data_IF_685960935204
#
_entry.id   IF_685960935204
#
_cell.length_a   1.000
_cell.length_b   1.000
_cell.length_c   1.000
_cell.angle_alpha   90.00
_cell.angle_beta   90.00
_cell.angle_gamma   90.00
#
_symmetry.space_group_name_H-M   'P 1'
#
loop_
_entity.id
_entity.type
_entity.pdbx_description
1 polymer ?
#
# COMPACT_ATOMS: atom_id res chain seq x y z
N UNK A 1 -4.46 79.64 1.85
CA UNK A 1 -5.29 77.81 2.28
C UNK A 1 -5.79 78.16 3.73
N UNK A 2 -6.55 78.17 3.92
CA UNK A 2 -7.63 78.11 5.06
C UNK A 2 -6.86 77.35 6.62
N UNK A 3 -6.07 76.24 6.46
CA UNK A 3 -5.61 75.36 7.47
C UNK A 3 -4.55 75.32 7.30
N UNK A 4 -3.44 76.52 7.43
CA UNK A 4 -1.99 77.01 7.72
C UNK A 4 -2.33 76.75 9.56
N UNK A 5 -1.22 75.69 10.07
CA UNK A 5 -1.32 76.16 11.96
C UNK A 5 -0.69 77.17 12.53
N UNK A 6 -0.03 77.62 11.64
CA UNK A 6 0.25 79.04 12.44
C UNK A 6 -1.41 80.01 12.52
N UNK A 7 -2.22 80.05 11.77
CA UNK A 7 -3.04 80.84 11.89
C UNK A 7 -3.78 80.39 13.08
N UNK A 8 -3.41 79.36 13.95
CA UNK A 8 -4.61 79.12 14.77
C UNK A 8 -3.63 79.15 16.23
N UNK A 9 -4.40 79.83 17.44
CA UNK A 9 -3.46 79.95 18.89
C UNK A 9 -3.79 78.40 19.74
N UNK A 10 -4.90 78.21 19.64
CA UNK A 10 -5.27 77.34 20.18
C UNK A 10 -4.72 75.62 20.07
N UNK A 11 -4.12 74.80 20.97
CA UNK A 11 -3.49 74.03 21.02
C UNK A 11 -4.61 72.63 19.81
N UNK A 12 -5.42 72.63 20.46
CA UNK A 12 -6.50 71.64 19.76
C UNK A 12 -6.84 71.91 18.45
N UNK A 13 -7.10 73.06 18.10
CA UNK A 13 -7.40 73.75 16.50
C UNK A 13 -5.80 73.32 15.92
N UNK A 14 -4.98 73.91 16.55
CA UNK A 14 -3.59 73.81 15.54
C UNK A 14 -3.40 72.51 15.31
N UNK A 15 -3.37 71.80 16.17
CA UNK A 15 -3.07 70.13 15.79
C UNK A 15 -4.00 69.56 14.87
N UNK A 16 -5.39 70.19 14.78
CA UNK A 16 -6.48 69.89 13.53
C UNK A 16 -5.75 70.15 12.42
N UNK A 17 -5.53 71.48 12.26
CA UNK A 17 -4.71 72.24 11.20
C UNK A 17 -4.10 71.30 10.40
N UNK A 18 -2.81 71.21 11.15
CA UNK A 18 -1.68 70.50 10.66
C UNK A 18 -2.21 69.16 10.46
N UNK A 19 -3.25 68.31 11.02
CA UNK A 19 -3.57 67.35 10.30
C UNK A 19 -4.28 67.40 8.82
N UNK A 20 -5.10 68.35 8.68
CA UNK A 20 -5.30 68.79 7.35
C UNK A 20 -4.49 69.22 6.33
N UNK A 21 -3.86 70.12 6.79
CA UNK A 21 -2.49 70.74 5.79
C UNK A 21 -1.41 69.28 5.52
N UNK A 22 -1.33 68.90 6.53
CA UNK A 22 -0.70 67.38 5.80
C UNK A 22 -1.44 66.61 4.71
N UNK A 23 -2.82 66.58 4.98
CA UNK A 23 -3.82 65.66 3.93
C UNK A 23 -3.80 66.61 2.92
N UNK A 24 -3.47 67.45 2.73
CA UNK A 24 -4.24 68.72 1.51
C UNK A 24 -2.65 68.58 0.79
N UNK A 25 -1.24 68.90 1.31
CA UNK A 25 -0.51 68.80 1.13
C UNK A 25 -0.24 67.08 -0.04
N UNK A 26 -0.58 66.31 0.54
CA UNK A 26 -0.23 64.60 0.43
C UNK A 26 -1.26 64.68 -1.00
N UNK A 27 -2.71 65.13 -0.76
CA UNK A 27 -3.24 65.07 -2.16
C UNK A 27 -2.55 66.15 -2.90
N UNK A 28 -2.51 67.28 -2.59
CA UNK A 28 -2.02 67.98 -4.37
C UNK A 28 -0.45 67.40 -4.61
N UNK A 29 0.77 66.87 -3.52
CA UNK A 29 1.74 65.92 -4.34
C UNK A 29 1.14 64.93 -5.15
N UNK A 30 0.55 63.67 -4.83
CA UNK A 30 -0.28 62.98 -5.74
C UNK A 30 -1.47 63.28 -6.94
N UNK A 31 -1.95 64.57 -6.77
CA UNK A 31 -3.16 64.66 -7.63
C UNK A 31 -1.84 65.72 -8.43
N UNK A 32 -0.96 66.44 -8.62
CA UNK A 32 -0.42 67.72 -9.14
C UNK A 32 0.47 66.71 -10.34
N UNK A 33 1.11 65.58 -9.86
CA UNK A 33 1.61 64.67 -11.22
C UNK A 33 0.81 63.82 -11.92
N UNK A 34 0.36 63.63 -13.36
CA UNK A 34 -0.17 62.93 -14.20
C UNK A 34 -0.03 61.50 -13.70
N UNK A 35 1.49 61.45 -13.75
CA UNK A 35 2.01 59.73 -13.32
C UNK A 35 1.02 58.90 -12.23
N UNK A 36 2.03 59.84 -11.02
CA UNK A 36 1.35 59.58 -9.32
C UNK A 36 -0.11 59.66 -9.14
N UNK A 37 -0.89 60.18 -10.39
CA UNK A 37 -2.38 60.61 -10.34
C UNK A 37 -3.33 59.32 -11.08
N UNK A 38 -2.64 58.70 -12.08
CA UNK A 38 -2.47 57.52 -12.47
C UNK A 38 -2.31 56.12 -11.79
N UNK A 39 -1.42 56.28 -11.35
CA UNK A 39 -0.93 54.81 -10.26
C UNK A 39 -1.88 55.12 -9.24
N UNK A 40 -2.17 55.55 -8.16
CA UNK A 40 -3.34 56.75 -7.25
C UNK A 40 -4.84 55.82 -7.94
N UNK A 41 -5.05 56.26 -9.00
CA UNK A 41 -6.48 56.11 -9.44
C UNK A 41 -6.76 54.42 -9.73
N UNK A 42 -5.65 53.38 -10.30
CA UNK A 42 -5.81 52.04 -10.62
C UNK A 42 -5.54 51.45 -8.96
N UNK A 43 -4.30 51.89 -8.00
CA UNK A 43 -3.87 51.06 -7.10
C UNK A 43 -4.24 52.01 -5.86
N UNK A 44 -4.84 52.87 -5.59
CA UNK A 44 -4.53 54.12 -4.44
C UNK A 44 -3.26 54.16 -3.90
N UNK A 45 -3.74 54.58 -2.71
CA UNK A 45 -2.19 54.49 -1.71
C UNK A 45 -1.24 53.86 -2.00
N UNK A 46 -1.71 52.23 -1.69
CA UNK A 46 -0.88 50.64 -1.86
C UNK A 46 0.54 51.18 -3.16
N UNK A 47 -0.10 51.65 -4.44
CA UNK A 47 0.64 51.99 -5.88
C UNK A 47 2.08 52.63 -5.41
N UNK A 48 1.70 54.36 -4.55
CA UNK A 48 2.32 54.76 -4.02
C UNK A 48 3.56 55.02 -3.33
N UNK A 49 3.27 53.50 -2.21
CA UNK A 49 4.07 52.81 -1.16
C UNK A 49 5.54 52.06 -1.89
N UNK A 50 4.92 51.71 -3.30
CA UNK A 50 5.77 50.99 -3.92
C UNK A 50 6.85 51.74 -4.58
N UNK A 51 8.22 51.29 -4.42
CA UNK A 51 9.52 52.01 -4.57
C UNK A 51 9.66 50.95 -6.04
N UNK A 52 10.37 51.68 -7.01
CA UNK A 52 10.42 51.19 -8.70
C UNK A 52 9.78 51.88 -9.55
N UNK A 53 8.78 52.72 -9.72
CA UNK A 53 8.25 53.68 -10.31
C UNK A 53 9.30 54.50 -11.15
N UNK A 54 10.28 55.06 -10.31
CA UNK A 54 10.94 56.00 -11.00
C UNK A 54 11.98 55.69 -12.85
N UNK A 55 11.63 54.44 -12.85
CA UNK A 55 12.01 53.72 -14.14
C UNK A 55 11.12 53.84 -15.51
N UNK A 56 9.63 53.99 -14.74
CA UNK A 56 8.65 53.62 -15.84
C UNK A 56 8.15 55.34 -16.88
N UNK A 57 8.26 55.47 -17.68
CA UNK A 57 8.42 56.09 -18.63
C UNK A 57 7.01 57.14 -18.47
N UNK A 58 6.62 58.39 -19.18
CA UNK A 58 5.20 59.25 -18.78
C UNK A 58 4.64 59.08 -19.23
N UNK A 59 4.16 57.84 -20.52
CA UNK A 59 3.20 57.88 -21.07
C UNK A 59 2.58 56.64 -21.18
N UNK A 60 2.22 55.89 -20.44
CA UNK A 60 1.81 54.38 -20.34
C UNK A 60 -0.04 54.19 -20.05
N UNK A 61 -0.57 53.04 -20.65
CA UNK A 61 -2.01 52.88 -20.58
C UNK A 61 -2.16 52.31 -19.18
N UNK A 62 -3.49 52.48 -18.71
CA UNK A 62 -3.68 51.91 -17.60
C UNK A 62 -3.74 50.48 -17.69
N UNK A 63 -3.14 49.95 -18.51
CA UNK A 63 -3.61 48.23 -18.77
C UNK A 63 -1.87 47.69 -18.60
N UNK A 64 -0.74 48.89 -18.99
CA UNK A 64 0.27 48.87 -19.12
C UNK A 64 0.95 49.29 -17.91
N UNK A 65 0.44 50.33 -16.96
CA UNK A 65 0.72 50.57 -15.33
C UNK A 65 0.08 48.96 -14.98
N UNK A 66 -0.62 48.51 -15.03
CA UNK A 66 -0.96 47.43 -13.96
C UNK A 66 -0.08 46.19 -14.23
N UNK A 67 0.14 46.18 -15.40
CA UNK A 67 1.39 45.13 -16.00
C UNK A 67 2.35 45.55 -15.17
N UNK A 68 3.09 46.68 -15.30
CA UNK A 68 4.80 46.88 -14.45
C UNK A 68 4.74 46.55 -13.00
N UNK A 69 3.30 47.19 -12.19
CA UNK A 69 3.07 46.64 -10.91
C UNK A 69 3.35 45.98 -10.91
N UNK A 70 2.50 44.77 -11.02
CA UNK A 70 1.85 43.09 -11.19
C UNK A 70 3.77 42.75 -10.91
N UNK A 71 4.40 43.05 -12.46
CA UNK A 71 5.91 42.91 -12.51
C UNK A 71 7.06 43.51 -11.31
N UNK A 72 6.68 44.48 -10.80
CA UNK A 72 7.27 45.16 -9.60
C UNK A 72 7.35 44.09 -8.37
N UNK A 73 6.05 44.31 -8.28
CA UNK A 73 5.38 43.20 -7.17
C UNK A 73 6.13 41.70 -7.48
N UNK A 74 6.30 40.77 -8.29
CA UNK A 74 7.18 39.71 -8.15
C UNK A 74 8.47 39.64 -8.06
N UNK A 75 8.87 40.64 -8.53
CA UNK A 75 10.43 41.06 -8.55
C UNK A 75 10.55 41.80 -6.94
N UNK A 76 9.71 42.12 -6.20
CA UNK A 76 10.12 42.37 -4.80
C UNK A 76 9.76 41.62 -3.69
N UNK A 77 8.91 40.61 -4.26
CA UNK A 77 9.00 38.83 -3.36
C UNK A 77 9.71 38.67 -3.50
N UNK A 78 10.21 38.43 -4.94
CA UNK A 78 11.09 37.20 -5.20
C UNK A 78 12.70 37.91 -4.33
N UNK A 79 12.76 39.34 -4.73
CA UNK A 79 14.21 39.63 -3.48
C UNK A 79 13.84 39.63 -2.12
N UNK A 80 12.46 39.98 -1.52
CA UNK A 80 12.47 39.58 -0.32
C UNK A 80 12.88 38.15 0.02
N UNK A 81 12.04 37.06 -0.94
CA UNK A 81 12.09 35.68 -0.80
C UNK A 81 14.02 35.17 -1.01
N UNK A 82 14.37 35.71 -1.56
CA UNK A 82 16.33 36.10 -1.25
C UNK A 82 16.73 36.43 -0.02
N UNK A 83 16.42 37.11 0.39
CA UNK A 83 16.59 38.55 1.33
C UNK A 83 16.36 37.11 2.62
N UNK A 84 15.15 36.50 2.58
CA UNK A 84 15.31 35.67 4.16
C UNK A 84 15.89 34.22 4.10
N UNK A 85 16.98 34.61 3.04
CA UNK A 85 18.18 33.24 3.13
C UNK A 85 18.41 33.17 4.44
N UNK A 86 18.49 31.82 5.15
CA UNK A 86 18.85 31.97 6.83
C UNK A 86 19.88 30.98 6.75
N UNK A 87 21.27 31.41 6.26
CA UNK A 87 22.81 31.10 6.52
C UNK A 87 22.84 30.20 8.04
N UNK A 88 22.97 29.10 8.28
CA UNK A 88 23.49 28.48 9.65
C UNK A 88 25.02 27.94 9.66
N UNK A 89 25.50 28.42 10.49
CA UNK A 89 26.80 27.21 10.68
C UNK A 89 27.91 27.64 12.01
N UNK A 90 28.52 26.50 12.00
CA UNK A 90 29.67 26.51 13.03
C UNK A 90 30.79 26.40 12.38
N UNK A 91 31.84 26.88 12.84
CA UNK A 91 33.42 26.85 12.69
C UNK A 91 34.23 26.13 13.35
N UNK A 92 34.78 25.75 13.56
CA UNK A 92 35.63 24.96 14.84
C UNK A 92 37.13 24.94 14.59
N UNK A 93 37.87 25.52 15.27
CA UNK A 93 39.05 25.65 14.80
C UNK A 93 39.88 24.77 15.95
N UNK A 94 40.42 23.60 16.26
CA UNK A 94 41.71 23.05 17.25
C UNK A 94 43.04 23.73 16.80
N UNK A 95 43.70 24.61 17.74
CA UNK A 95 44.90 24.87 17.62
C UNK A 95 45.69 24.12 18.85
N UNK A 96 46.98 23.59 18.32
CA UNK A 96 48.15 23.12 19.15
C UNK A 96 48.80 24.60 19.67
N UNK A 97 48.61 24.60 21.35
CA UNK A 97 49.60 25.94 21.79
C UNK A 97 50.60 24.95 23.32
N UNK A 98 50.98 23.45 22.45
CA UNK A 98 52.16 22.86 23.64
C UNK A 98 53.06 23.46 23.91
N UNK A 99 53.94 24.44 22.80
CA UNK A 99 54.98 25.20 22.63
C UNK A 99 54.81 26.20 23.51
N UNK A 100 53.80 26.75 23.93
CA UNK A 100 53.34 28.31 24.70
C UNK A 100 53.77 27.55 26.39
N UNK A 101 53.22 26.42 26.56
CA UNK A 101 53.28 26.25 28.25
C UNK A 101 54.67 24.76 28.59
N UNK A 102 55.30 24.45 27.58
CA UNK A 102 56.62 23.59 27.75
C UNK A 102 57.49 24.65 28.10
N UNK A 103 57.32 25.62 29.13
CA UNK A 103 58.36 26.13 29.99
C UNK A 103 58.93 25.15 30.94
N UNK A 104 59.72 24.01 30.75
CA UNK A 104 60.43 22.95 31.46
C UNK A 104 61.48 24.05 31.63
N UNK A 105 62.11 23.69 32.87
CA UNK A 105 63.51 24.22 33.22
C UNK A 105 64.39 23.62 33.11
N UNK A 106 64.70 23.64 31.59
CA UNK A 106 66.30 23.30 31.37
C UNK A 106 67.42 24.52 31.74
N UNK A 107 67.05 24.12 33.06
CA UNK A 107 68.59 24.77 33.57
C UNK A 107 69.81 24.04 33.31
N UNK A 108 70.86 24.60 32.41
CA UNK A 108 71.96 24.21 31.51
C UNK A 108 71.48 23.61 30.22
N UNK A 109 72.32 24.65 29.20
CA UNK A 109 73.04 25.06 28.64
C UNK A 109 72.47 26.71 27.70
N UNK A 110 74.12 27.11 27.26
CA UNK A 110 74.02 28.43 26.77
C UNK A 110 74.19 28.58 25.20
N UNK A 111 72.71 28.81 24.53
CA UNK A 111 72.45 28.52 23.25
C UNK A 111 71.76 29.77 22.95
N UNK A 112 72.14 30.97 22.31
CA UNK A 112 71.12 32.02 21.38
C UNK A 112 70.17 31.29 20.78
N UNK A 113 68.81 31.20 20.95
CA UNK A 113 67.42 30.68 20.15
C UNK A 113 66.49 31.61 20.53
N UNK A 114 65.96 32.80 20.34
CA UNK A 114 65.08 33.07 20.47
C UNK A 114 63.71 32.55 19.52
N UNK A 115 63.69 31.11 19.57
CA UNK A 115 62.32 30.23 19.26
C UNK A 115 61.03 31.30 19.79
N UNK A 116 60.63 31.90 18.91
CA UNK A 116 59.18 31.93 19.14
C UNK A 116 58.29 30.88 19.05
N UNK A 117 57.21 30.76 20.26
CA UNK A 117 56.22 29.28 19.79
C UNK A 117 55.75 29.50 18.65
N UNK A 118 55.30 28.16 18.41
CA UNK A 118 55.06 27.65 16.55
C UNK A 118 53.35 27.44 17.41
N UNK A 119 52.42 28.02 16.47
CA UNK A 119 51.19 27.74 17.07
C UNK A 119 50.58 26.96 15.52
N UNK A 120 49.97 25.96 15.67
CA UNK A 120 49.51 24.98 15.10
C UNK A 120 48.33 24.52 14.64
N UNK A 121 47.39 24.73 13.80
CA UNK A 121 46.14 24.28 13.44
C UNK A 121 46.39 22.86 13.41
N UNK A 122 45.97 22.11 14.63
CA UNK A 122 46.15 20.64 14.01
C UNK A 122 44.48 19.97 13.55
N UNK A 123 43.69 20.48 13.68
CA UNK A 123 42.48 20.26 13.34
C UNK A 123 41.36 21.55 12.81
N UNK A 124 40.45 21.51 11.64
CA UNK A 124 39.64 22.37 11.67
C UNK A 124 38.42 22.16 11.12
N UNK A 125 36.66 22.15 11.44
CA UNK A 125 35.68 21.71 11.52
C UNK A 125 34.86 22.91 10.79
N UNK A 126 34.28 22.94 9.60
CA UNK A 126 33.01 23.99 9.33
C UNK A 126 31.99 23.13 9.03
N UNK A 127 30.74 23.16 9.52
CA UNK A 127 29.76 22.79 8.88
C UNK A 127 29.08 24.05 9.01
N UNK A 128 28.05 23.83 7.40
CA UNK A 128 27.07 24.99 6.81
C UNK A 128 25.89 24.78 6.43
N UNK A 129 24.57 25.57 6.49
CA UNK A 129 23.59 25.31 6.29
C UNK A 129 23.35 26.64 5.54
N UNK A 130 22.30 26.69 4.01
CA UNK A 130 21.51 27.63 3.95
C UNK A 130 20.28 27.65 3.46
N UNK A 131 19.11 27.98 4.27
CA UNK A 131 17.90 27.62 4.03
C UNK A 131 17.19 28.44 2.80
N UNK A 132 16.86 28.32 1.32
CA UNK A 132 16.77 29.33 0.25
C UNK A 132 15.68 28.83 -0.49
N UNK A 133 14.47 29.72 -0.03
CA UNK A 133 13.14 29.60 -0.16
C UNK A 133 12.73 29.87 -1.87
N UNK A 134 12.41 29.06 -2.71
CA UNK A 134 12.48 29.08 -4.12
C UNK A 134 10.84 29.97 -4.18
N UNK A 135 9.93 29.01 -3.65
CA UNK A 135 8.79 29.49 -4.02
C UNK A 135 7.75 29.95 -2.60
N UNK A 136 6.96 30.19 -2.56
CA UNK A 136 6.21 30.20 -1.26
C UNK A 136 5.86 29.07 -0.28
N UNK A 137 5.79 27.53 -1.23
CA UNK A 137 5.45 26.64 -0.97
C UNK A 137 6.84 25.83 -0.87
N UNK A 138 8.52 26.24 -1.88
CA UNK A 138 9.44 25.37 -1.96
C UNK A 138 10.21 26.05 -1.54
N UNK A 139 11.45 25.02 -0.52
CA UNK A 139 12.60 25.74 -0.15
C UNK A 139 13.67 24.65 -0.15
N UNK A 140 14.73 25.27 -0.87
CA UNK A 140 15.92 24.49 -1.12
C UNK A 140 16.88 24.22 0.33
N UNK A 141 17.31 23.17 0.74
CA UNK A 141 18.39 23.11 1.99
C UNK A 141 19.50 23.18 0.94
N UNK A 142 21.03 24.01 0.85
CA UNK A 142 22.41 23.63 0.55
C UNK A 142 22.98 23.36 2.44
N UNK A 143 23.57 22.36 2.36
CA UNK A 143 24.69 22.01 3.09
C UNK A 143 25.69 21.53 3.15
N UNK A 144 26.87 22.11 4.01
CA UNK A 144 28.14 21.48 3.84
C UNK A 144 28.93 20.93 4.71
N UNK A 145 29.67 20.28 5.19
CA UNK A 145 30.62 19.50 6.04
C UNK A 145 31.81 19.27 5.46
N UNK A 146 33.07 20.45 5.89
CA UNK A 146 34.36 20.35 5.92
C UNK A 146 35.56 19.87 6.85
N UNK A 147 36.14 18.84 7.48
CA UNK A 147 37.10 18.38 8.18
C UNK A 147 38.23 18.19 7.60
N UNK A 148 39.11 18.71 8.23
CA UNK A 148 40.37 18.74 8.25
C UNK A 148 41.64 18.04 9.45
N UNK A 149 42.05 17.55 9.26
CA UNK A 149 43.29 16.86 10.49
C UNK A 149 44.18 16.93 10.19
N UNK A 150 45.15 17.05 10.83
CA UNK A 150 46.99 17.02 10.05
C UNK A 150 47.12 17.55 8.83
N UNK A 151 46.53 17.87 7.76
CA UNK A 151 47.00 17.97 6.67
C UNK A 151 45.88 17.66 6.04
N UNK A 152 45.53 16.34 5.98
CA UNK A 152 44.26 15.42 5.93
C UNK A 152 42.87 15.92 5.87
N UNK A 153 42.42 16.76 4.95
CA UNK A 153 41.30 16.93 5.08
C UNK A 153 39.98 16.01 3.58
N UNK A 154 38.62 15.89 4.62
CA UNK A 154 37.84 15.87 3.56
C UNK A 154 36.72 16.64 3.67
N UNK A 155 35.43 16.97 2.80
CA UNK A 155 34.07 17.43 2.67
C UNK A 155 32.94 16.92 1.36
N UNK A 156 32.10 17.17 2.24
CA UNK A 156 30.81 17.07 1.63
C UNK A 156 29.69 18.25 0.81
N UNK A 157 29.11 17.92 0.09
CA UNK A 157 28.55 19.13 -0.14
C UNK A 157 26.66 18.30 -0.11
N UNK A 158 25.51 18.86 0.19
CA UNK A 158 24.40 18.30 0.23
C UNK A 158 23.24 19.18 -0.01
N UNK A 159 22.85 18.67 -1.43
CA UNK A 159 21.76 19.63 -1.87
C UNK A 159 20.33 18.39 -1.45
N UNK A 160 18.73 19.49 -0.98
CA UNK A 160 17.48 19.27 -0.82
C UNK A 160 16.89 19.97 -1.27
N UNK A 161 15.81 19.20 -1.86
CA UNK A 161 14.86 19.95 -2.33
C UNK A 161 13.21 19.09 -2.07
N UNK A 162 13.05 19.41 -0.59
CA UNK A 162 11.72 18.23 -0.49
C UNK A 162 10.52 18.27 -1.08
N UNK A 163 10.08 18.83 -2.04
CA UNK A 163 8.69 18.82 -2.93
C UNK A 163 9.71 18.19 -3.92
N UNK A 164 10.48 18.19 -4.36
CA UNK A 164 11.22 17.08 -5.36
C UNK A 164 11.30 16.01 -5.07
N UNK A 165 11.48 15.45 -3.83
CA UNK A 165 12.06 14.14 -2.87
C UNK A 165 10.72 13.54 -3.28
N UNK A 166 9.55 13.84 -2.57
CA UNK A 166 8.10 14.06 -2.54
C UNK A 166 7.79 12.83 -3.71
N UNK A 167 7.98 14.14 -4.60
CA UNK A 167 7.07 13.59 -6.22
C UNK A 167 7.89 12.68 -6.90
N UNK A 168 9.17 12.75 -6.70
CA UNK A 168 10.49 11.28 -6.91
C UNK A 168 10.03 10.15 -6.27
N UNK A 169 9.69 10.15 -5.46
CA UNK A 169 9.38 9.11 -4.08
C UNK A 169 8.07 8.21 -3.96
N UNK A 170 7.44 9.27 -3.37
CA UNK A 170 5.85 9.05 -2.45
C UNK A 170 5.10 8.78 -3.57
N UNK A 171 5.42 9.99 -4.86
CA UNK A 171 3.93 9.46 -5.86
C UNK A 171 4.19 8.24 -6.79
N UNK A 172 5.21 8.10 -7.24
CA UNK A 172 5.48 6.68 -7.45
C UNK A 172 4.93 5.69 -6.98
N UNK A 173 5.87 5.26 -6.05
CA UNK A 173 5.35 4.57 -4.89
C UNK A 173 3.77 4.49 -4.91
N UNK A 174 2.95 5.25 -4.75
CA UNK A 174 1.52 5.66 -4.02
C UNK A 174 1.05 4.84 -5.31
N UNK A 175 1.18 5.71 -6.11
CA UNK A 175 1.25 5.16 -7.96
C UNK A 175 0.72 3.87 -8.47
N UNK A 176 2.35 3.31 -8.00
CA UNK A 176 2.31 1.80 -8.13
C UNK A 176 1.66 0.76 -7.33
N UNK A 177 1.54 1.52 -6.47
CA UNK A 177 0.98 0.39 -5.24
C UNK A 177 -0.75 0.41 -5.51
N UNK A 178 -1.43 1.54 -6.17
CA UNK A 178 -2.79 1.66 -6.31
C UNK A 178 -3.21 1.53 -7.28
N UNK A 179 -2.01 0.83 -8.42
CA UNK A 179 -2.54 0.29 -9.75
C UNK A 179 -2.38 -0.83 -9.61
N UNK A 180 -1.35 -1.47 -8.75
CA UNK A 180 -0.92 -3.45 -8.26
C UNK A 180 -2.01 -3.50 -7.27
N UNK A 181 -3.15 -2.86 -6.67
CA UNK A 181 -4.07 -3.45 -5.92
C UNK A 181 -5.82 -2.97 -6.92
N UNK A 182 -5.76 -1.86 -7.22
CA UNK A 182 -6.99 -2.02 -8.29
C UNK A 182 -7.06 -2.27 -9.72
N UNK A 183 -5.76 -2.47 -9.98
CA UNK A 183 -5.97 -3.13 -11.54
C UNK A 183 -5.16 -4.35 -11.72
N UNK A 184 -4.27 -4.64 -11.23
CA UNK A 184 -3.41 -5.94 -11.02
C UNK A 184 -3.95 -7.10 -10.53
N UNK A 185 -4.46 -6.81 -9.30
CA UNK A 185 -4.98 -8.06 -8.30
C UNK A 185 -6.08 -8.41 -8.71
N UNK A 186 -7.48 -7.65 -8.90
CA UNK A 186 -8.49 -7.98 -9.49
C UNK A 186 -8.19 -8.78 -11.00
N UNK A 187 -7.68 -7.79 -11.86
CA UNK A 187 -7.22 -8.99 -13.55
C UNK A 187 -6.79 -10.20 -13.24
N UNK A 188 -5.99 -10.42 -12.38
CA UNK A 188 -5.12 -11.64 -11.71
C UNK A 188 -5.67 -12.80 -11.49
N UNK A 189 -7.21 -12.08 -10.36
CA UNK A 189 -7.99 -12.83 -9.56
C UNK A 189 -8.79 -13.71 -10.32
N UNK A 190 -9.62 -12.38 -11.42
CA UNK A 190 -10.22 -12.97 -12.44
C UNK A 190 -9.97 -13.88 -13.47
N UNK A 191 -8.47 -14.02 -13.59
CA UNK A 191 -7.90 -15.22 -14.59
C UNK A 191 -7.93 -16.15 -13.99
N UNK A 192 -7.66 -16.44 -12.76
CA UNK A 192 -7.74 -17.56 -12.27
C UNK A 192 -9.16 -18.12 -11.96
N UNK A 193 -9.85 -17.15 -11.51
CA UNK A 193 -11.36 -17.48 -11.49
C UNK A 193 -12.01 -18.36 -12.82
N UNK A 194 -11.59 -17.86 -13.69
CA UNK A 194 -11.82 -18.51 -15.56
C UNK A 194 -10.64 -20.06 -16.00
N UNK A 195 -9.86 -19.84 -15.04
CA UNK A 195 -8.48 -21.30 -15.24
C UNK A 195 -9.54 -22.37 -14.04
N UNK A 196 -10.13 -21.98 -13.22
CA UNK A 196 -11.09 -22.76 -12.15
C UNK A 196 -11.91 -23.21 -12.86
N UNK A 197 -13.03 -22.47 -13.25
CA UNK A 197 -13.70 -22.83 -13.86
C UNK A 197 -14.13 -23.62 -15.02
N UNK A 198 -12.90 -23.55 -16.20
CA UNK A 198 -12.93 -24.30 -16.89
C UNK A 198 -12.18 -25.92 -16.53
N UNK A 199 -11.56 -25.99 -15.50
CA UNK A 199 -11.29 -26.94 -14.59
C UNK A 199 -12.47 -27.94 -14.38
N UNK A 200 -13.11 -27.03 -13.99
CA UNK A 200 -14.40 -27.38 -13.00
C UNK A 200 -15.58 -28.33 -14.24
N UNK A 201 -15.83 -27.29 -15.34
CA UNK A 201 -16.22 -28.03 -16.27
C UNK A 201 -15.75 -29.06 -17.29
N UNK A 202 -14.16 -29.48 -17.02
CA UNK A 202 -13.75 -30.45 -17.29
C UNK A 202 -14.42 -31.67 -16.45
N UNK A 203 -14.22 -31.44 -15.08
CA UNK A 203 -14.12 -32.64 -14.36
C UNK A 203 -15.81 -32.61 -14.28
N UNK A 204 -16.87 -31.84 -14.20
CA UNK A 204 -18.10 -32.01 -14.27
C UNK A 204 -18.24 -33.19 -15.38
N UNK A 205 -17.79 -32.67 -16.60
CA UNK A 205 -17.94 -33.68 -18.39
C UNK A 205 -17.77 -35.21 -17.74
N UNK A 206 -16.30 -35.35 -17.07
CA UNK A 206 -15.43 -36.31 -16.75
C UNK A 206 -16.90 -37.37 -15.85
N UNK A 207 -17.26 -36.76 -14.63
CA UNK A 207 -18.18 -37.24 -13.64
C UNK A 207 -19.51 -37.72 -14.60
N UNK A 208 -20.28 -36.94 -15.88
CA UNK A 208 -20.97 -37.53 -16.22
C UNK A 208 -21.11 -38.82 -17.28
N UNK A 209 -19.69 -38.30 -17.85
CA UNK A 209 -19.52 -40.14 -19.19
C UNK A 209 -18.93 -41.03 -17.92
N UNK A 210 -18.60 -40.80 -16.90
CA UNK A 210 -18.61 -42.31 -15.62
C UNK A 210 -19.82 -42.39 -15.43
N UNK A 211 -20.86 -41.72 -14.99
CA UNK A 211 -22.34 -42.05 -14.08
C UNK A 211 -23.10 -42.49 -15.51
N UNK A 212 -22.74 -42.18 -16.96
CA UNK A 212 -23.53 -42.83 -17.74
C UNK A 212 -22.59 -44.18 -18.32
N UNK A 213 -21.53 -44.59 -17.77
CA UNK A 213 -20.79 -45.97 -17.97
C UNK A 213 -21.53 -46.66 -16.93
N UNK A 214 -21.75 -46.39 -15.49
CA UNK A 214 -21.90 -47.15 -14.40
C UNK A 214 -23.35 -47.48 -14.62
N UNK A 215 -24.55 -46.54 -14.86
CA UNK A 215 -25.76 -47.09 -15.28
C UNK A 215 -26.01 -47.59 -16.55
N UNK A 216 -25.49 -47.76 -17.62
CA UNK A 216 -25.00 -48.84 -18.44
C UNK A 216 -25.11 -50.43 -17.95
N UNK A 217 -23.93 -50.44 -17.16
CA UNK A 217 -23.18 -51.28 -16.68
C UNK A 217 -24.48 -52.43 -15.22
N UNK A 218 -24.89 -51.42 -14.75
CA UNK A 218 -26.15 -51.84 -13.92
C UNK A 218 -27.23 -52.52 -15.12
N UNK A 219 -27.79 -51.43 -16.01
CA UNK A 219 -28.97 -51.82 -16.41
C UNK A 219 -28.73 -53.30 -17.33
N UNK A 220 -27.38 -53.27 -17.90
CA UNK A 220 -26.67 -54.83 -17.61
C UNK A 220 -27.12 -56.28 -17.00
N UNK A 221 -26.62 -55.55 -15.63
CA UNK A 221 -26.83 -56.48 -14.75
C UNK A 221 -27.58 -56.63 -14.70
N UNK A 222 -29.17 -56.33 -14.40
CA UNK A 222 -30.74 -56.32 -14.33
C UNK A 222 -31.40 -56.97 -15.69
N UNK A 223 -30.92 -57.05 -16.43
CA UNK A 223 -30.98 -58.05 -17.46
C UNK A 223 -31.15 -59.50 -17.28
N UNK A 224 -30.09 -59.50 -16.86
CA UNK A 224 -29.19 -61.01 -16.28
C UNK A 224 -30.50 -62.14 -15.44
N UNK A 225 -30.97 -63.02 -15.69
CA UNK A 225 -31.77 -64.10 -15.11
C UNK A 225 -30.47 -64.16 -14.09
N UNK A 226 -30.76 -64.17 -12.91
CA UNK A 226 -29.71 -64.43 -11.47
C UNK A 226 -30.15 -65.88 -11.70
N UNK A 227 -29.01 -66.25 -12.38
CA UNK A 227 -28.83 -67.79 -12.56
C UNK A 227 -28.48 -68.41 -11.13
N UNK A 228 -28.98 -68.03 -10.28
CA UNK A 228 -28.57 -68.56 -8.17
C UNK A 228 -30.05 -68.60 -7.91
N UNK A 229 -30.78 -67.79 -8.31
CA UNK A 229 -32.10 -67.81 -7.45
C UNK A 229 -32.73 -69.55 -7.00
N UNK A 230 -31.66 -70.19 -6.34
CA UNK A 230 -32.06 -71.14 -5.18
C UNK A 230 -31.11 -71.61 -4.75
N UNK A 231 -30.54 -71.36 -3.54
CA UNK A 231 -30.57 -71.87 -2.47
C UNK A 231 -30.53 -70.89 -1.18
N UNK A 232 -31.21 -71.49 -0.38
CA UNK A 232 -32.55 -70.69 1.10
C UNK A 232 -31.66 -69.92 1.91
N UNK A 233 -30.40 -70.23 1.90
CA UNK A 233 -29.35 -69.62 3.04
C UNK A 233 -27.75 -68.90 2.60
N UNK A 234 -27.85 -68.33 1.29
CA UNK A 234 -26.85 -67.61 1.29
C UNK A 234 -26.85 -65.94 1.61
N UNK A 235 -25.79 -65.14 1.16
CA UNK A 235 -25.44 -63.79 0.84
C UNK A 235 -26.43 -63.02 0.31
N UNK A 236 -27.37 -62.09 0.73
CA UNK A 236 -28.04 -61.49 -0.17
C UNK A 236 -28.09 -59.71 0.09
N UNK A 237 -27.47 -58.87 -0.77
CA UNK A 237 -27.79 -57.62 -0.97
C UNK A 237 -28.95 -56.62 -0.61
N UNK A 238 -29.40 -56.32 0.64
CA UNK A 238 -31.01 -55.56 0.52
C UNK A 238 -30.84 -54.38 -0.24
N UNK A 239 -30.33 -53.53 0.67
CA UNK A 239 -29.53 -52.23 -0.12
C UNK A 239 -27.90 -51.71 0.36
N UNK A 240 -27.61 -50.86 -0.52
CA UNK A 240 -26.69 -50.81 -0.68
C UNK A 240 -26.23 -49.01 -1.12
N UNK A 241 -25.93 -48.11 -0.45
CA UNK A 241 -25.50 -46.75 -0.98
C UNK A 241 -24.41 -46.19 -0.82
N UNK A 242 -23.76 -45.46 -1.96
CA UNK A 242 -22.53 -44.61 -1.87
C UNK A 242 -22.44 -43.09 -1.94
N UNK A 243 -21.42 -42.72 -1.21
CA UNK A 243 -21.64 -41.41 -1.15
C UNK A 243 -21.27 -40.62 -0.25
N UNK A 244 -21.37 -39.56 -0.12
CA UNK A 244 -21.46 -38.89 1.61
C UNK A 244 -22.49 -38.27 2.19
N UNK A 245 -22.54 -39.34 3.65
CA UNK A 245 -23.88 -39.16 4.32
C UNK A 245 -23.28 -38.03 5.35
N UNK A 246 -24.33 -37.16 5.27
CA UNK A 246 -24.18 -36.03 6.49
C UNK A 246 -24.80 -36.65 8.00
N UNK A 247 -23.85 -36.25 8.55
CA UNK A 247 -24.55 -36.49 9.87
C UNK A 247 -25.28 -35.67 10.50
N UNK A 248 -26.14 -35.93 11.84
CA UNK A 248 -27.41 -35.27 12.01
C UNK A 248 -26.94 -34.02 12.79
N UNK A 249 -25.78 -33.47 12.70
CA UNK A 249 -25.35 -32.11 13.65
C UNK A 249 -25.05 -30.95 12.70
N UNK A 250 -25.20 -31.21 11.46
CA UNK A 250 -25.06 -30.18 10.54
C UNK A 250 -26.44 -29.38 9.91
N UNK A 251 -26.84 -28.44 10.47
CA UNK A 251 -27.87 -27.64 10.42
C UNK A 251 -27.89 -27.03 8.36
N UNK A 252 -27.41 -27.58 7.82
CA UNK A 252 -27.60 -26.87 6.40
C UNK A 252 -28.52 -27.91 5.55
N UNK A 253 -29.39 -27.35 4.49
CA UNK A 253 -30.15 -28.13 4.03
C UNK A 253 -28.92 -28.78 2.42
N UNK A 254 -28.07 -29.68 2.74
CA UNK A 254 -26.78 -30.07 1.92
C UNK A 254 -27.66 -31.17 1.04
N UNK A 255 -27.26 -30.89 -0.28
CA UNK A 255 -27.85 -32.13 -1.30
C UNK A 255 -27.14 -33.21 -1.06
N UNK A 256 -28.28 -34.76 -0.53
CA UNK A 256 -27.40 -35.42 -0.43
C UNK A 256 -26.92 -36.27 -1.55
N UNK A 257 -25.52 -36.06 -1.72
CA UNK A 257 -24.83 -36.80 -3.23
C UNK A 257 -24.31 -38.36 -2.95
N UNK A 258 -25.59 -39.58 -2.43
CA UNK A 258 -25.57 -40.76 -2.63
C UNK A 258 -26.21 -41.63 -3.62
N UNK A 259 -25.52 -42.60 -4.25
CA UNK A 259 -26.01 -43.10 -5.32
C UNK A 259 -26.03 -44.54 -5.02
N UNK A 260 -27.36 -45.17 -5.74
CA UNK A 260 -27.42 -46.42 -4.95
C UNK A 260 -26.95 -47.71 -6.08
N UNK A 261 -26.23 -48.44 -4.69
CA UNK A 261 -25.19 -49.60 -5.39
C UNK A 261 -25.49 -50.83 -5.33
N UNK A 262 -26.53 -51.38 -4.76
CA UNK A 262 -27.27 -52.36 -4.34
C UNK A 262 -27.60 -53.48 -5.54
N UNK A 263 -27.57 -52.99 -6.73
CA UNK A 263 -27.54 -54.05 -7.81
C UNK A 263 -25.79 -54.54 -8.35
N UNK A 264 -25.25 -53.59 -8.70
CA UNK A 264 -23.66 -53.68 -8.77
C UNK A 264 -23.08 -54.40 -7.87
N UNK A 265 -23.56 -54.47 -6.44
CA UNK A 265 -22.80 -54.72 -5.04
C UNK A 265 -23.01 -56.22 -5.31
N UNK A 266 -24.40 -56.58 -5.37
CA UNK A 266 -25.46 -58.42 -5.50
C UNK A 266 -24.20 -59.07 -6.84
N UNK A 267 -23.82 -58.47 -7.60
CA UNK A 267 -23.56 -59.13 -8.87
C UNK A 267 -21.93 -59.09 -8.93
N UNK A 268 -21.65 -58.61 -7.65
CA UNK A 268 -19.76 -59.16 -7.48
C UNK A 268 -19.75 -59.93 -6.10
N UNK A 269 -21.01 -60.37 -5.37
CA UNK A 269 -21.19 -61.69 -4.78
C UNK A 269 -20.86 -62.71 -5.12
N UNK A 270 -19.78 -63.88 -4.63
CA UNK A 270 -19.65 -65.26 -4.98
C UNK A 270 -19.45 -66.21 -3.83
N UNK A 271 -20.35 -66.99 -4.09
CA UNK A 271 -20.22 -68.21 -3.18
C UNK A 271 -20.51 -68.03 -1.55
N UNK A 272 -21.68 -66.70 -1.79
CA UNK A 272 -22.37 -66.69 -0.07
C UNK A 272 -21.44 -65.25 0.26
N UNK A 273 -20.29 -64.94 -0.67
CA UNK A 273 -19.41 -63.85 0.23
C UNK A 273 -18.85 -62.70 -0.39
N UNK A 274 -18.84 -61.54 0.35
CA UNK A 274 -18.16 -60.20 -0.95
C UNK A 274 -17.00 -59.92 0.21
N UNK A 275 -16.18 -60.01 -1.33
CA UNK A 275 -14.65 -59.17 -1.06
C UNK A 275 -14.59 -57.81 -1.86
N UNK A 276 -14.34 -56.54 -0.88
CA UNK A 276 -13.77 -55.79 -1.33
C UNK A 276 -12.53 -55.77 -1.34
N UNK A 277 -11.49 -54.98 -2.17
CA UNK A 277 -10.45 -54.77 -2.16
C UNK A 277 -9.95 -53.42 -1.52
N UNK A 278 -8.99 -53.02 -1.06
CA UNK A 278 -8.60 -51.23 -0.66
C UNK A 278 -8.53 -50.73 -1.46
N UNK A 279 -8.85 -50.84 -2.91
CA UNK A 279 -9.02 -49.83 -4.06
C UNK A 279 -10.29 -48.98 -3.83
N UNK A 280 -10.57 -47.35 -4.43
CA UNK A 280 -11.44 -46.82 -4.04
C UNK A 280 -12.45 -47.46 -4.97
N UNK A 281 -13.91 -47.68 -4.37
CA UNK A 281 -15.15 -48.40 -4.67
C UNK A 281 -15.64 -47.62 -5.78
N UNK A 282 -15.20 -46.57 -6.17
CA UNK A 282 -15.88 -45.55 -7.53
C UNK A 282 -15.25 -46.56 -8.82
N UNK A 283 -14.42 -46.62 -8.37
CA UNK A 283 -13.73 -47.88 -9.94
C UNK A 283 -14.42 -48.96 -10.13
N UNK A 284 -15.24 -49.37 -9.17
CA UNK A 284 -15.77 -50.60 -9.43
C UNK A 284 -17.23 -50.68 -10.53
N UNK A 285 -17.43 -51.43 -11.23
CA UNK A 285 -18.32 -52.09 -12.39
C UNK A 285 -19.69 -51.33 -12.01
N UNK A 286 -20.14 -50.46 -12.23
CA UNK A 286 -21.71 -50.05 -12.03
C UNK A 286 -21.37 -48.88 -10.79
N UNK A 287 -20.23 -48.35 -10.54
CA UNK A 287 -20.17 -47.26 -9.10
C UNK A 287 -19.39 -45.91 -9.74
N UNK A 288 -19.94 -44.99 -9.28
CA UNK A 288 -18.80 -43.32 -9.39
C UNK A 288 -19.49 -42.64 -9.02
N UNK A 289 -18.27 -41.76 -8.89
CA UNK A 289 -17.86 -41.05 -7.55
C UNK A 289 -19.28 -40.13 -7.84
N UNK A 290 -20.23 -39.85 -6.31
CA UNK A 290 -21.10 -38.58 -6.95
C UNK A 290 -20.43 -37.40 -5.91
N UNK A 291 -19.02 -37.23 -5.52
CA UNK A 291 -18.69 -36.14 -4.48
C UNK A 291 -17.18 -36.46 -4.65
N UNK A 292 -16.71 -35.67 -6.04
CA UNK A 292 -15.05 -35.90 -6.21
C UNK A 292 -14.49 -34.89 -4.75
N UNK A 293 -13.87 -35.09 -4.38
CA UNK A 293 -12.67 -34.86 -3.53
C UNK A 293 -13.59 -34.41 -1.64
N UNK A 294 -14.35 -34.84 -1.74
CA UNK A 294 -14.97 -35.09 -0.54
C UNK A 294 -15.41 -36.34 0.12
N UNK A 295 -15.30 -36.81 1.28
CA UNK A 295 -15.01 -37.87 2.28
C UNK A 295 -16.31 -38.92 1.65
N UNK A 296 -16.22 -40.45 1.19
CA UNK A 296 -17.16 -40.71 0.57
C UNK A 296 -16.95 -42.42 1.37
N UNK A 297 -18.43 -42.75 2.05
CA UNK A 297 -18.76 -43.96 2.62
C UNK A 297 -19.89 -44.72 1.57
N UNK A 298 -19.44 -46.26 2.08
CA UNK A 298 -20.42 -47.34 1.74
C UNK A 298 -21.16 -47.96 2.53
N UNK A 299 -22.21 -47.83 2.67
CA UNK A 299 -23.09 -48.57 3.56
C UNK A 299 -23.97 -49.35 2.83
N UNK A 300 -23.93 -50.55 3.51
CA UNK A 300 -24.34 -52.02 2.91
C UNK A 300 -25.54 -52.54 4.51
N UNK A 301 -26.51 -52.89 3.47
CA UNK A 301 -27.83 -53.85 4.48
C UNK A 301 -27.88 -54.85 3.74
N UNK A 302 -27.52 -56.05 4.54
CA UNK A 302 -27.33 -57.40 3.75
C UNK A 302 -27.78 -58.05 4.75
N UNK A 303 -28.78 -59.52 3.86
CA UNK A 303 -29.20 -60.14 5.13
C UNK A 303 -28.16 -61.68 4.60
N UNK A 304 -27.99 -62.43 5.72
CA UNK A 304 -26.95 -63.98 5.89
C UNK A 304 -27.74 -64.48 6.49
N UNK A 305 -28.65 -65.98 6.00
CA UNK A 305 -28.64 -67.33 6.56
C UNK A 305 -30.35 -66.50 7.19
N UNK A 306 -30.60 -65.71 6.80
CA UNK A 306 -32.23 -65.25 7.09
C UNK A 306 -31.92 -63.88 8.36
N UNK A 307 -30.24 -63.52 8.68
CA UNK A 307 -30.63 -62.25 9.57
C UNK A 307 -29.66 -61.50 9.00
N UNK A 308 -30.58 -60.31 9.56
CA UNK A 308 -29.96 -58.62 8.86
C UNK A 308 -28.37 -58.19 9.41
N UNK A 309 -27.96 -57.66 8.76
CA UNK A 309 -26.64 -57.19 8.88
C UNK A 309 -26.35 -56.06 8.51
N UNK A 310 -25.62 -54.28 9.55
CA UNK A 310 -25.48 -53.31 8.19
C UNK A 310 -24.02 -53.17 8.69
N UNK A 311 -23.55 -52.85 7.63
CA UNK A 311 -21.86 -51.76 7.64
C UNK A 311 -21.50 -50.41 6.77
N UNK A 312 -20.84 -49.53 7.36
CA UNK A 312 -20.66 -48.42 7.11
C UNK A 312 -19.08 -48.85 6.56
N UNK A 313 -18.37 -48.33 5.87
CA UNK A 313 -17.48 -48.91 5.34
C UNK A 313 -16.51 -47.91 4.50
N UNK A 314 -15.15 -46.67 4.65
CA UNK A 314 -14.77 -45.81 4.00
C UNK A 314 -14.62 -46.12 2.18
N UNK A 315 -14.14 -45.42 1.72
CA UNK A 315 -13.93 -45.51 0.45
C UNK A 315 -13.12 -46.59 -0.14
N UNK A 316 -11.72 -46.40 0.48
CA UNK A 316 -10.61 -47.36 0.51
C UNK A 316 -10.71 -48.20 1.16
N UNK A 317 -11.40 -48.26 1.95
CA UNK A 317 -11.49 -49.74 3.30
C UNK A 317 -12.02 -50.77 2.69
N UNK A 318 -11.13 -52.02 2.72
CA UNK A 318 -11.59 -53.21 2.41
C UNK A 318 -12.57 -53.88 2.94
N UNK A 319 -13.95 -54.99 2.38
CA UNK A 319 -14.57 -54.99 2.93
C UNK A 319 -15.24 -56.33 2.97
N UNK A 320 -15.14 -57.40 4.02
CA UNK A 320 -15.27 -58.57 3.75
C UNK A 320 -16.85 -58.94 4.13
N UNK A 321 -17.76 -59.45 4.01
CA UNK A 321 -18.78 -59.60 4.33
C UNK A 321 -19.27 -61.32 3.91
N UNK A 322 -19.85 -62.12 4.56
CA UNK A 322 -20.66 -61.75 6.03
C UNK A 322 -19.70 -61.63 7.06
N UNK A 323 -19.79 -61.13 8.27
CA UNK A 323 -19.31 -61.18 9.69
C UNK A 323 -20.13 -60.54 10.31
N UNK A 324 -20.31 -61.69 11.95
CA UNK A 324 -21.04 -61.28 12.89
C UNK A 324 -21.01 -60.36 13.71
N UNK A 325 -20.06 -59.32 13.37
CA UNK A 325 -20.07 -57.54 14.39
C UNK A 325 -20.65 -57.15 13.66
N UNK A 326 -21.45 -57.29 12.43
CA UNK A 326 -22.56 -56.40 11.46
C UNK A 326 -23.74 -56.72 11.87
N UNK A 327 -23.90 -57.56 12.77
CA UNK A 327 -25.64 -58.11 12.80
C UNK A 327 -26.46 -56.92 13.69
N UNK A 328 -27.37 -57.18 12.73
CA UNK A 328 -28.58 -56.04 13.77
C UNK A 328 -29.09 -56.77 14.31
N UNK A 329 -29.32 -56.49 15.76
CA UNK A 329 -30.36 -56.96 16.71
C UNK A 329 -31.65 -56.36 16.73
N UNK A 330 -32.75 -57.20 15.92
CA UNK A 330 -34.04 -56.46 15.56
C UNK A 330 -34.62 -56.95 16.70
N UNK A 331 -34.38 -56.88 18.55
CA UNK A 331 -35.39 -56.70 19.72
C UNK A 331 -35.26 -55.20 19.78
N UNK A 332 -36.30 -54.86 19.85
CA UNK A 332 -36.42 -53.41 20.37
C UNK A 332 -36.16 -52.82 21.88
#
# INVERSE_FOLDING_TARGET
>A
MLYHPDKHRDPELKSQAERLFNLVHQAYEVLSDPQTRAIYDIYGKRGLEMEGWEVVERRRTPAEIREEFERLQREREERRLQQRTNPKGTISVGVDATDLFDRYDEEYEDVSGSSFPQIEINKMHISQSIEAPLTATDTAILSGSLSTQNGNGGGSINFLLPSAVFYATVGPLVVYFAMHRLIIKPYLRAQKEKELEKQRESAATDVLQKKQEAESAVRGARRRPSSTRSLSLGLIIVNAWYGKFVNDKSRKSEKVKVIDVTVPLQCLVKDSKLILTEASKAGLPGFYDPCVGEEKNLKVLYQFRGVLHQVMVLDSEALRIPKQSHRIDTDG
#
